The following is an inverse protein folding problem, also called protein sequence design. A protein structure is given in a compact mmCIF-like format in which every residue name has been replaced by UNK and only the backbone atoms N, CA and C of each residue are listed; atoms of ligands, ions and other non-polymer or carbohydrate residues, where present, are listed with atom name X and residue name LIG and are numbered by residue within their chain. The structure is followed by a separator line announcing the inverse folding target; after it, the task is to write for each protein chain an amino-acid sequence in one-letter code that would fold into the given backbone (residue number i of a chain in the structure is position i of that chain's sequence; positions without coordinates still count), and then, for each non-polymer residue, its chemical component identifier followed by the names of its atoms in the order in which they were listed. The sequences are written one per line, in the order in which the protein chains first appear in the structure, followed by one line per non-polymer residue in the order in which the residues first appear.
data_IF_885055389884
#
_entry.id   IF_885055389884
#
_cell.length_a   1.000
_cell.length_b   1.000
_cell.length_c   1.000
_cell.angle_alpha   90.00
_cell.angle_beta   90.00
_cell.angle_gamma   90.00
#
_symmetry.space_group_name_H-M   'P 1'
#
loop_
_entity.id
_entity.type
_entity.pdbx_description
1 polymer ?
#
# COMPACT_ATOMS: atom_id res chain seq x y z
N UNK A 1 11.30 -6.89 13.63
CA UNK A 1 11.66 -6.76 12.70
C UNK A 1 12.26 -5.34 12.63
N UNK A 2 13.81 -5.47 12.25
CA UNK A 2 14.84 -4.49 11.99
C UNK A 2 15.30 -3.90 11.21
N UNK A 3 14.62 -2.27 10.59
CA UNK A 3 15.42 -1.63 9.39
C UNK A 3 16.58 -1.19 9.29
N UNK A 4 17.32 -1.65 9.00
CA UNK A 4 19.41 -1.00 9.16
C UNK A 4 19.39 -0.44 7.50
N UNK A 5 20.06 0.66 7.65
CA UNK A 5 20.44 1.58 6.37
C UNK A 5 21.75 1.54 7.15
N UNK A 6 22.82 0.94 6.54
CA UNK A 6 24.06 2.37 6.37
C UNK A 6 24.61 2.93 5.65
N UNK A 7 25.90 3.43 5.48
CA UNK A 7 25.97 5.03 4.94
C UNK A 7 26.73 4.62 4.13
N UNK A 8 27.03 5.01 2.53
CA UNK A 8 27.70 4.57 1.70
C UNK A 8 28.92 5.85 1.39
N UNK A 9 29.88 5.24 1.29
CA UNK A 9 31.46 6.20 1.11
C UNK A 9 31.04 7.52 0.84
N UNK A 10 30.54 8.01 0.28
CA UNK A 10 30.23 9.17 -0.49
C UNK A 10 28.75 9.99 -0.29
N UNK A 11 27.96 9.09 0.47
CA UNK A 11 26.79 9.47 1.01
C UNK A 11 26.78 11.05 1.90
N UNK A 12 25.99 11.94 1.51
CA UNK A 12 25.00 13.09 2.22
C UNK A 12 24.44 12.31 3.83
N UNK A 13 24.29 12.89 4.51
CA UNK A 13 23.31 12.47 5.83
C UNK A 13 21.79 12.52 5.29
N UNK A 14 21.58 13.42 4.32
CA UNK A 14 20.30 13.73 4.30
C UNK A 14 19.90 12.44 3.60
N UNK A 15 20.68 12.22 2.30
CA UNK A 15 20.77 11.36 1.12
C UNK A 15 20.06 9.86 2.22
N UNK A 16 21.07 9.49 3.09
CA UNK A 16 21.09 8.65 3.88
C UNK A 16 19.33 8.27 5.08
N UNK A 17 18.81 9.69 5.42
CA UNK A 17 17.45 9.60 5.81
C UNK A 17 16.59 9.75 5.21
N UNK A 18 16.69 9.97 3.67
CA UNK A 18 15.59 9.80 2.90
C UNK A 18 15.87 8.26 2.18
N UNK A 19 16.94 7.68 2.14
CA UNK A 19 16.83 5.91 1.58
C UNK A 19 16.13 5.13 2.78
N UNK A 20 16.73 5.34 4.41
CA UNK A 20 15.79 4.99 5.45
C UNK A 20 14.45 5.21 5.75
N UNK A 21 13.42 6.74 5.02
CA UNK A 21 12.42 6.62 5.21
C UNK A 21 11.66 6.11 4.18
N UNK A 22 12.36 5.74 3.08
CA UNK A 22 11.98 5.22 1.67
C UNK A 22 11.42 3.72 1.90
N UNK A 23 12.62 3.38 2.87
CA UNK A 23 12.81 1.73 3.30
C UNK A 23 11.56 1.30 4.08
N UNK A 24 11.56 2.20 5.17
CA UNK A 24 10.57 1.93 6.38
C UNK A 24 8.52 2.35 5.76
N UNK A 25 8.53 3.31 4.33
CA UNK A 25 7.49 3.40 3.97
C UNK A 25 7.41 2.32 2.86
N UNK A 26 8.13 1.72 2.29
CA UNK A 26 8.14 0.44 1.44
C UNK A 26 8.21 -0.55 1.96
N UNK A 27 8.76 -0.88 3.30
CA UNK A 27 8.48 -2.41 4.32
C UNK A 27 7.37 -2.35 4.79
N UNK A 28 6.10 -1.46 4.36
CA UNK A 28 4.59 -1.68 5.36
C UNK A 28 4.77 -1.62 6.70
N UNK A 29 5.82 -1.47 7.31
CA UNK A 29 6.38 -2.05 8.95
C UNK A 29 4.75 -1.12 9.33
N UNK A 30 4.94 0.31 8.77
CA UNK A 30 3.54 1.22 9.71
C UNK A 30 2.78 0.49 9.81
N UNK A 31 2.37 0.58 8.40
CA UNK A 31 0.77 -0.30 7.96
C UNK A 31 0.33 -1.47 9.14
N UNK A 32 1.42 -2.32 9.58
CA UNK A 32 1.42 -3.24 9.83
C UNK A 32 1.15 -2.96 11.80
N UNK A 33 2.19 -2.15 12.28
CA UNK A 33 2.20 -1.60 13.35
C UNK A 33 0.94 -0.92 13.92
N UNK A 34 0.40 -0.49 13.19
CA UNK A 34 -0.70 0.65 13.11
C UNK A 34 -2.06 -0.22 12.93
N UNK A 35 -2.00 -1.10 12.41
CA UNK A 35 -3.09 -2.45 11.95
C UNK A 35 -3.10 -3.37 13.19
N UNK A 36 -2.65 -4.01 13.92
CA UNK A 36 -2.29 -4.85 15.33
C UNK A 36 -1.87 -3.90 16.75
N UNK A 37 -2.25 -2.38 16.26
CA UNK A 37 -2.19 -2.09 17.36
C UNK A 37 -3.17 -2.29 18.69
N UNK A 38 -4.37 -2.33 18.03
CA UNK A 38 -5.58 -2.57 18.80
C UNK A 38 -6.38 -4.07 18.56
N UNK A 39 -7.14 -4.70 19.23
CA UNK A 39 -7.62 -6.38 19.03
C UNK A 39 -9.26 -6.01 18.41
N UNK A 40 -9.55 -6.47 16.86
CA UNK A 40 -10.14 -6.53 16.19
C UNK A 40 -11.17 -7.97 16.37
N UNK A 41 -12.55 -7.92 16.33
CA UNK A 41 -13.02 -9.04 15.81
C UNK A 41 -12.82 -9.64 14.66
N UNK A 42 -13.14 -10.82 14.35
CA UNK A 42 -13.08 -11.44 13.52
C UNK A 42 -14.20 -11.22 12.16
N UNK A 43 -13.87 -10.90 11.35
CA UNK A 43 -15.28 -10.62 10.47
C UNK A 43 -15.64 -11.58 10.36
N UNK A 44 -17.28 -11.70 10.40
CA UNK A 44 -17.96 -12.88 9.98
C UNK A 44 -18.16 -12.77 8.31
N UNK A 45 -18.16 -14.28 7.98
CA UNK A 45 -18.33 -14.32 6.27
C UNK A 45 -19.63 -13.75 5.01
N UNK A 46 -20.60 -13.35 5.99
CA UNK A 46 -21.23 -12.05 5.23
C UNK A 46 -20.76 -10.64 5.05
N UNK A 47 -19.96 -10.65 6.18
CA UNK A 47 -19.07 -9.33 6.28
C UNK A 47 -18.16 -9.52 5.19
N UNK A 48 -17.72 -10.38 5.16
CA UNK A 48 -15.95 -10.52 4.07
C UNK A 48 -17.06 -11.06 2.93
N UNK A 49 -17.72 -11.70 2.29
CA UNK A 49 -18.61 -11.29 1.34
C UNK A 49 -18.67 -9.69 0.59
N UNK A 50 -19.89 -9.64 1.44
CA UNK A 50 -20.09 -8.01 1.39
C UNK A 50 -18.64 -7.04 0.78
N UNK A 51 -17.53 -7.47 1.62
CA UNK A 51 -16.34 -6.88 1.53
C UNK A 51 -15.88 -7.15 -0.09
N UNK A 52 -15.98 -8.41 -0.39
CA UNK A 52 -15.11 -8.86 -1.45
C UNK A 52 -16.10 -8.22 -2.71
N UNK A 53 -17.19 -8.45 -3.13
CA UNK A 53 -18.39 -7.47 -3.81
C UNK A 53 -18.32 -5.95 -3.97
N UNK A 54 -17.92 -5.47 -2.75
CA UNK A 54 -17.31 -3.96 -3.00
C UNK A 54 -16.52 -3.71 -3.61
N UNK A 55 -15.14 -4.47 -3.31
CA UNK A 55 -13.92 -4.42 -4.34
C UNK A 55 -14.06 -4.43 -5.77
N UNK A 56 -14.96 -5.69 -6.30
CA UNK A 56 -15.32 -5.78 -7.44
C UNK A 56 -15.70 -5.16 -8.22
N UNK A 57 -16.92 -4.37 -7.56
CA UNK A 57 -17.58 -3.10 -7.76
C UNK A 57 -17.02 -2.47 -8.24
N UNK A 58 -15.84 -1.78 -7.47
CA UNK A 58 -15.17 -0.30 -7.32
C UNK A 58 -13.63 -0.67 -8.72
N UNK A 59 -13.49 -1.64 -8.82
CA UNK A 59 -12.73 -2.53 -9.70
C UNK A 59 -13.29 -2.21 -11.25
N UNK A 60 -14.13 -2.94 -11.36
CA UNK A 60 -15.06 -2.29 -12.51
C UNK A 60 -15.54 -0.72 -13.16
N UNK A 61 -15.68 -0.35 -11.97
CA UNK A 61 -15.95 1.17 -11.78
C UNK A 61 -14.54 2.20 -12.58
N UNK A 62 -13.74 1.84 -12.17
CA UNK A 62 -12.47 2.34 -12.19
C UNK A 62 -12.21 2.29 -13.74
N UNK A 63 -12.25 1.10 -14.02
CA UNK A 63 -11.66 0.39 -15.32
C UNK A 63 -12.76 1.24 -16.69
N UNK A 64 -14.04 1.27 -15.94
CA UNK A 64 -14.80 1.77 -17.00
C UNK A 64 -14.71 3.55 -17.34
N UNK A 65 -14.68 4.06 -15.92
CA UNK A 65 -14.11 5.72 -15.99
C UNK A 65 -12.45 5.58 -16.67
N UNK A 66 -11.59 5.09 -16.58
CA UNK A 66 -10.53 4.73 -17.53
C UNK A 66 -10.73 4.61 -18.59
N UNK A 67 -11.49 3.61 -19.45
CA UNK A 67 -11.79 3.50 -20.46
C UNK A 67 -12.67 4.84 -21.45
N UNK A 68 -13.67 5.36 -20.50
CA UNK A 68 -14.05 6.66 -20.67
C UNK A 68 -12.83 7.58 -20.54
N UNK A 69 -11.15 7.64 -20.29
CA UNK A 69 -11.02 8.78 -20.27
C UNK A 69 -10.98 10.05 -18.76
N UNK A 70 -11.60 9.45 -18.22
CA UNK A 70 -12.32 10.12 -17.03
C UNK A 70 -11.12 10.63 -16.29
N UNK A 71 -10.41 9.25 -16.15
CA UNK A 71 -9.53 9.15 -15.08
C UNK A 71 -8.01 8.81 -15.84
N UNK A 72 -7.09 9.57 -14.88
CA UNK A 72 -5.48 8.82 -16.03
C UNK A 72 -5.15 7.66 -15.11
N UNK A 73 -4.50 6.63 -15.87
CA UNK A 73 -4.05 5.33 -15.44
C UNK A 73 -2.68 5.65 -15.10
N UNK A 74 -2.91 6.20 -13.45
CA UNK A 74 -1.56 6.45 -12.41
C UNK A 74 -0.87 5.13 -11.90
N UNK A 75 -1.95 4.09 -12.12
CA UNK A 75 -1.26 2.90 -11.76
C UNK A 75 -1.14 1.84 -12.84
N UNK A 76 0.61 2.06 -12.88
CA UNK A 76 1.14 1.69 -13.42
C UNK A 76 1.14 0.28 -14.22
N UNK A 77 0.81 -0.81 -15.00
CA UNK A 77 0.54 -1.72 -15.13
C UNK A 77 0.68 -3.10 -14.08
N UNK A 78 -0.37 -3.45 -13.06
CA UNK A 78 -0.46 -4.48 -12.85
C UNK A 78 -1.74 -5.32 -13.03
N UNK A 79 -1.56 -5.68 -14.18
CA UNK A 79 -2.52 -6.85 -14.64
C UNK A 79 -1.33 -7.56 -14.86
N UNK A 80 -0.88 -8.23 -13.85
CA UNK A 80 -0.75 -9.96 -13.43
C UNK A 80 -1.53 -10.25 -12.04
#
# INVERSE_FOLDING_TARGET
MAIEVSKNASESTASLLRRFSKKVQGSGLVRHVRGTRFSERNKSDLKKKRDALKKLARRAEYERLWKLGKIKNDYGKKTR
#
